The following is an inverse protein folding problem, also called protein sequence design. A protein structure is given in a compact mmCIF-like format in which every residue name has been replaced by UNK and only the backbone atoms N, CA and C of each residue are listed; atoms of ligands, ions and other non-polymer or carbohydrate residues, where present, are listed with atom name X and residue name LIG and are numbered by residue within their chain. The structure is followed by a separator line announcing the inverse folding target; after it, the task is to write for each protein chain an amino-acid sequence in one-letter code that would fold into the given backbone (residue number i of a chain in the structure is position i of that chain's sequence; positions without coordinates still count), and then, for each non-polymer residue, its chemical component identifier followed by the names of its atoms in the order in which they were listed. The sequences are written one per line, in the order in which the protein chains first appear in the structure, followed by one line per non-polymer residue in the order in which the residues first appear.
data_IF_348210566327
#
_entry.id   IF_348210566327
#
_cell.length_a   1.000
_cell.length_b   1.000
_cell.length_c   1.000
_cell.angle_alpha   90.00
_cell.angle_beta   90.00
_cell.angle_gamma   90.00
#
_symmetry.space_group_name_H-M   'P 1'
#
loop_
_entity.id
_entity.type
_entity.pdbx_description
1 polymer ?
#
# COMPACT_ATOMS: atom_id res chain seq x y z
N UNK A 1 75.08 -16.98 62.64
CA UNK A 1 75.38 -17.02 60.95
C UNK A 1 74.57 -17.78 60.24
N UNK A 2 73.40 -16.99 59.93
CA UNK A 2 72.29 -17.11 59.07
C UNK A 2 71.42 -16.57 57.99
N UNK A 3 71.67 -17.52 56.73
CA UNK A 3 71.05 -17.16 55.69
C UNK A 3 69.79 -16.76 55.28
N UNK A 4 69.10 -16.22 55.02
CA UNK A 4 67.71 -15.79 54.79
C UNK A 4 67.61 -16.07 53.54
N UNK A 5 66.85 -17.09 53.32
CA UNK A 5 66.43 -16.91 51.18
C UNK A 5 64.71 -16.50 51.30
N UNK A 6 65.37 -15.53 50.36
CA UNK A 6 63.66 -14.72 50.18
C UNK A 6 63.44 -15.60 48.73
N UNK A 7 61.98 -16.09 48.97
CA UNK A 7 61.41 -16.63 47.97
C UNK A 7 60.57 -15.74 46.78
N UNK A 8 60.92 -15.80 45.94
CA UNK A 8 59.85 -14.59 45.01
C UNK A 8 59.00 -15.35 44.51
N UNK A 9 57.31 -14.93 44.83
CA UNK A 9 56.42 -15.80 44.10
C UNK A 9 56.09 -15.25 43.16
N UNK A 10 56.36 -15.13 41.58
CA UNK A 10 55.85 -14.60 40.65
C UNK A 10 54.47 -15.01 39.99
N UNK A 11 53.22 -13.91 40.93
CA UNK A 11 51.69 -13.89 40.52
C UNK A 11 51.82 -13.69 38.96
N UNK A 12 50.85 -14.70 38.08
CA UNK A 12 50.71 -14.62 36.69
C UNK A 12 49.59 -14.63 36.73
N UNK A 13 48.92 -13.14 36.51
CA UNK A 13 47.36 -12.50 36.08
C UNK A 13 47.45 -12.80 34.51
N UNK A 14 47.04 -13.66 34.32
CA UNK A 14 46.22 -13.90 33.17
C UNK A 14 45.10 -13.38 32.77
N UNK A 15 45.05 -12.18 32.13
CA UNK A 15 44.13 -11.40 31.28
C UNK A 15 43.36 -12.10 30.63
N UNK A 16 41.95 -12.77 30.55
CA UNK A 16 40.93 -12.93 29.62
C UNK A 16 40.75 -12.14 29.02
N UNK A 17 40.75 -11.65 27.68
CA UNK A 17 39.97 -10.73 27.16
C UNK A 17 38.74 -10.99 26.61
N UNK A 18 37.88 -11.05 26.88
CA UNK A 18 36.46 -11.30 26.09
C UNK A 18 35.99 -10.89 25.21
N UNK A 19 36.62 -11.07 23.83
CA UNK A 19 36.17 -10.32 22.62
C UNK A 19 34.56 -10.43 22.52
N UNK A 20 33.98 -9.93 22.92
CA UNK A 20 32.61 -9.46 22.11
C UNK A 20 32.29 -9.45 21.22
N UNK A 21 32.15 -10.42 20.16
CA UNK A 21 31.60 -10.03 18.94
C UNK A 21 30.62 -9.20 18.38
N UNK A 22 30.25 -8.31 18.32
CA UNK A 22 28.84 -7.83 18.35
C UNK A 22 28.54 -7.97 16.26
N UNK A 23 27.66 -9.48 16.20
CA UNK A 23 27.40 -9.39 15.23
C UNK A 23 26.01 -9.21 14.96
N UNK A 24 27.19 -7.60 14.04
CA UNK A 24 26.12 -6.87 13.42
C UNK A 24 24.97 -7.44 12.17
N UNK A 25 23.86 -8.43 12.75
CA UNK A 25 23.04 -9.08 11.80
C UNK A 25 22.45 -8.01 11.18
N UNK A 26 22.97 -7.55 8.79
CA UNK A 26 22.62 -7.13 8.31
C UNK A 26 21.14 -6.66 8.59
N UNK A 27 20.57 -5.60 9.02
CA UNK A 27 19.00 -5.60 9.05
C UNK A 27 18.63 -5.88 7.42
N UNK A 28 17.76 -6.93 7.28
CA UNK A 28 17.19 -7.43 5.80
C UNK A 28 15.99 -6.25 5.83
N UNK A 29 16.46 -5.75 4.75
CA UNK A 29 15.80 -4.36 3.58
C UNK A 29 14.69 -5.58 2.94
N UNK A 30 13.42 -5.19 3.57
CA UNK A 30 12.25 -5.73 2.89
C UNK A 30 12.71 -5.42 1.38
N UNK A 31 12.36 -6.27 0.53
CA UNK A 31 12.70 -6.00 -0.77
C UNK A 31 10.87 -6.32 -1.28
N UNK A 32 10.74 -4.78 -1.73
CA UNK A 32 8.94 -4.77 -2.34
C UNK A 32 9.11 -5.93 -3.77
N UNK A 33 7.53 -6.50 -3.00
CA UNK A 33 7.13 -7.10 -4.39
C UNK A 33 7.21 -7.25 -5.63
N UNK A 34 7.35 -8.07 -6.25
CA UNK A 34 7.21 -7.48 -7.92
C UNK A 34 5.72 -7.40 -8.13
N UNK A 35 4.93 -6.16 -8.93
CA UNK A 35 3.99 -6.45 -9.20
C UNK A 35 3.01 -7.28 -9.70
N UNK A 36 3.41 -8.73 -10.72
CA UNK A 36 2.98 -9.86 -10.58
C UNK A 36 2.51 -10.71 -9.89
N UNK A 37 2.75 -10.06 -8.31
CA UNK A 37 2.08 -10.83 -7.28
C UNK A 37 0.97 -10.50 -7.01
N UNK A 38 0.44 -9.20 -7.12
CA UNK A 38 -0.76 -8.70 -7.23
C UNK A 38 -1.71 -8.93 -8.29
N UNK A 39 -1.38 -9.98 -9.49
CA UNK A 39 -2.07 -10.29 -10.70
C UNK A 39 -3.20 -11.17 -10.32
N UNK A 40 -4.59 -10.92 -10.19
CA UNK A 40 -6.01 -11.91 -10.08
C UNK A 40 -6.71 -10.88 -10.20
N UNK A 41 -8.23 -11.98 -9.48
CA UNK A 41 -9.00 -10.86 -9.59
C UNK A 41 -9.81 -11.31 -8.03
N UNK A 42 -10.13 -9.94 -7.26
CA UNK A 42 -10.76 -10.00 -5.92
C UNK A 42 -12.07 -9.30 -5.94
N UNK A 43 -12.67 -9.77 -4.98
CA UNK A 43 -13.93 -9.43 -4.44
C UNK A 43 -13.86 -9.30 -3.08
N UNK A 44 -14.94 -8.21 -2.45
CA UNK A 44 -15.22 -7.97 -1.28
C UNK A 44 -16.47 -6.69 -0.98
N UNK A 45 -16.22 -6.72 0.09
CA UNK A 45 -16.67 -5.10 0.40
C UNK A 45 -15.78 -4.15 1.29
N UNK A 46 -16.49 -3.22 1.32
CA UNK A 46 -15.76 -2.34 3.02
C UNK A 46 -17.29 -1.42 3.42
N UNK A 47 -16.81 -0.60 4.06
CA UNK A 47 -17.28 0.66 4.79
C UNK A 47 -16.65 2.18 4.37
N UNK A 48 -17.73 2.97 3.43
CA UNK A 48 -17.26 4.36 3.37
C UNK A 48 -17.77 5.14 4.17
N UNK A 49 -16.66 5.92 4.98
CA UNK A 49 -16.79 7.09 5.92
C UNK A 49 -16.28 8.65 4.27
N UNK A 50 -17.06 9.17 4.84
CA UNK A 50 -16.96 10.83 4.47
C UNK A 50 -17.03 12.00 5.52
N UNK A 51 -16.64 12.80 5.17
CA UNK A 51 -16.33 14.09 6.22
C UNK A 51 -17.98 14.37 6.55
N UNK A 52 -18.79 14.12 6.43
CA UNK A 52 -20.82 14.22 6.89
C UNK A 52 -20.81 12.95 7.55
N UNK A 53 -19.83 11.72 7.96
CA UNK A 53 -20.56 10.50 8.25
C UNK A 53 -21.21 10.57 9.87
N UNK A 54 -20.93 11.72 10.22
CA UNK A 54 -21.12 11.82 11.81
C UNK A 54 -22.89 12.29 11.91
N UNK A 55 -23.48 12.69 10.55
CA UNK A 55 -24.57 13.08 10.23
C UNK A 55 -25.49 11.90 9.43
N UNK A 56 -24.70 11.02 8.39
CA UNK A 56 -25.73 10.29 7.33
C UNK A 56 -24.93 9.22 7.21
N UNK A 57 -24.50 8.99 8.89
CA UNK A 57 -23.86 7.37 8.70
C UNK A 57 -22.44 7.02 7.46
N UNK A 58 -22.29 5.92 7.75
CA UNK A 58 -21.18 5.13 6.53
C UNK A 58 -21.98 4.21 5.64
N UNK A 59 -21.44 3.90 4.56
CA UNK A 59 -21.94 3.19 3.39
C UNK A 59 -21.10 2.10 3.17
N UNK A 60 -22.10 1.20 3.14
CA UNK A 60 -21.44 -0.43 2.39
C UNK A 60 -21.15 0.00 0.97
N UNK A 61 -20.13 -0.42 0.91
CA UNK A 61 -19.86 -1.06 -0.87
C UNK A 61 -19.33 -2.55 -1.05
N UNK A 62 -19.57 -2.94 -2.26
CA UNK A 62 -19.31 -3.91 -2.53
C UNK A 62 -18.26 -3.84 -3.78
N UNK A 63 -16.61 -4.29 -3.89
CA UNK A 63 -16.17 -4.03 -4.54
C UNK A 63 -15.52 -5.22 -5.55
N UNK A 64 -15.05 -5.09 -6.50
CA UNK A 64 -14.71 -6.14 -7.77
C UNK A 64 -13.01 -5.65 -8.01
N UNK A 65 -12.37 -5.71 -7.91
CA UNK A 65 -10.56 -5.59 -8.28
C UNK A 65 -10.40 -6.60 -9.03
N UNK A 66 -9.73 -6.41 -10.60
CA UNK A 66 -8.83 -7.04 -11.23
C UNK A 66 -7.58 -6.43 -11.66
N UNK A 67 -6.41 -7.29 -11.63
CA UNK A 67 -4.92 -6.50 -11.40
C UNK A 67 -4.26 -7.97 -12.41
N UNK A 68 -3.48 -7.82 -13.73
CA UNK A 68 -3.19 -8.18 -14.40
C UNK A 68 -2.29 -7.61 -15.51
N UNK A 69 -1.37 -8.20 -16.47
CA UNK A 69 -0.66 -7.85 -17.39
C UNK A 69 -1.09 -7.20 -18.56
N UNK A 70 -0.49 -6.48 -19.03
CA UNK A 70 -1.36 -5.47 -20.02
C UNK A 70 0.13 -5.09 -21.22
N UNK A 71 0.45 -5.56 -22.14
CA UNK A 71 1.70 -5.39 -22.93
C UNK A 71 2.91 -5.67 -22.11
N UNK A 72 4.06 -4.52 -22.13
CA UNK A 72 4.52 -4.21 -21.37
C UNK A 72 4.74 -4.42 -19.61
N UNK A 73 3.32 -3.69 -19.38
CA UNK A 73 3.04 -3.46 -18.33
C UNK A 73 1.99 -4.30 -17.09
N UNK A 74 0.78 -3.37 -16.93
CA UNK A 74 0.02 -3.81 -16.64
C UNK A 74 -1.11 -3.13 -16.23
N UNK A 75 -2.31 -3.34 -15.93
CA UNK A 75 -3.72 -2.93 -15.56
C UNK A 75 -4.14 -3.32 -14.48
N UNK A 76 -5.23 -2.36 -14.03
CA UNK A 76 -5.95 -2.22 -12.81
C UNK A 76 -7.27 -1.55 -12.65
N UNK A 77 -8.47 -2.68 -12.72
CA UNK A 77 -9.67 -2.60 -13.52
C UNK A 77 -10.06 -2.75 -11.58
N UNK A 78 -11.45 -1.50 -11.41
CA UNK A 78 -12.16 -1.94 -10.25
C UNK A 78 -13.85 -1.20 -10.43
N UNK A 79 -14.59 -2.09 -9.68
CA UNK A 79 -15.98 -1.33 -9.71
C UNK A 79 -16.24 -1.58 -8.54
N UNK A 80 -16.80 -0.69 -8.30
CA UNK A 80 -17.87 -0.24 -6.80
C UNK A 80 -19.17 -0.40 -7.17
N UNK A 81 -19.85 -0.62 -5.91
CA UNK A 81 -21.41 -1.05 -6.22
C UNK A 81 -21.64 -0.38 -4.76
N UNK A 82 -22.86 0.44 -4.72
CA UNK A 82 -23.39 1.31 -4.12
C UNK A 82 -24.67 1.05 -3.99
N UNK A 83 -25.14 0.43 -3.02
CA UNK A 83 -26.66 0.14 -3.04
C UNK A 83 -27.30 1.35 -2.02
N UNK A 84 -28.67 2.17 -2.58
CA UNK A 84 -29.13 2.77 -1.92
C UNK A 84 -29.63 2.58 -0.36
N UNK A 85 -29.19 3.52 0.63
CA UNK A 85 -29.40 3.62 1.99
C UNK A 85 -28.58 1.87 2.86
N UNK A 86 -27.73 1.35 1.88
CA UNK A 86 -27.24 0.16 2.69
C UNK A 86 -27.68 -0.95 2.86
N UNK A 87 -29.20 -0.86 1.78
CA UNK A 87 -29.99 -2.06 1.61
C UNK A 87 -29.62 -2.86 1.09
N UNK A 88 -29.28 -4.52 1.11
CA UNK A 88 -29.04 -5.19 -0.04
C UNK A 88 -29.83 -5.41 -0.96
N UNK A 89 -30.96 -5.49 -0.39
CA UNK A 89 -32.52 -5.47 -1.19
C UNK A 89 -33.18 -4.02 -1.96
N UNK A 90 -32.39 -3.03 -1.88
CA UNK A 90 -32.89 -2.23 -2.27
C UNK A 90 -32.76 -1.91 -4.25
N UNK A 91 -33.20 -1.80 -4.96
CA UNK A 91 -33.04 -2.07 -6.25
C UNK A 91 -31.76 -0.76 -6.67
N UNK A 92 -32.18 0.38 -6.07
CA UNK A 92 -30.71 1.88 -6.56
C UNK A 92 -29.97 1.10 -6.52
N UNK A 93 -28.96 0.93 -7.51
CA UNK A 93 -27.42 0.13 -7.45
C UNK A 93 -26.86 1.12 -7.97
N UNK A 94 -26.18 1.78 -7.63
CA UNK A 94 -24.71 2.36 -8.13
C UNK A 94 -23.49 1.94 -8.75
N UNK A 95 -23.39 1.97 -9.65
CA UNK A 95 -21.94 0.59 -10.17
C UNK A 95 -21.32 1.76 -11.12
N UNK A 96 -19.78 1.64 -10.60
CA UNK A 96 -18.74 2.43 -10.89
C UNK A 96 -17.75 1.72 -11.41
N UNK A 97 -17.67 1.75 -12.84
CA UNK A 97 -16.10 0.91 -12.99
C UNK A 97 -14.72 1.51 -13.70
N UNK A 98 -13.71 1.46 -13.43
CA UNK A 98 -12.79 2.31 -13.87
C UNK A 98 -11.31 1.48 -13.77
N UNK A 99 -11.23 1.94 -15.13
CA UNK A 99 -9.68 0.97 -15.61
C UNK A 99 -8.46 2.02 -15.65
N UNK A 100 -7.41 1.70 -15.35
CA UNK A 100 -6.01 2.25 -15.35
C UNK A 100 -4.85 1.34 -15.84
N UNK A 101 -4.23 1.99 -17.34
CA UNK A 101 -3.21 0.48 -17.71
C UNK A 101 -1.69 1.54 -17.24
N UNK A 102 -0.32 1.00 -16.62
CA UNK A 102 0.40 1.49 -16.55
C UNK A 102 1.60 0.51 -16.79
N UNK A 103 2.12 1.63 -17.74
CA UNK A 103 3.93 1.04 -18.10
C UNK A 103 4.68 1.40 -17.25
N UNK A 104 6.13 0.45 -16.96
CA UNK A 104 7.21 0.72 -16.34
C UNK A 104 7.59 2.42 -16.24
N UNK A 105 7.75 2.81 -14.73
CA UNK A 105 8.52 4.64 -15.17
C UNK A 105 10.14 4.10 -14.96
N UNK A 106 10.61 5.66 -14.84
CA UNK A 106 11.77 5.56 -14.71
C UNK A 106 13.12 4.89 -13.48
N UNK A 107 12.24 5.19 -12.28
CA UNK A 107 12.20 4.34 -11.32
C UNK A 107 11.62 3.03 -10.55
N UNK A 108 12.56 2.19 -10.49
CA UNK A 108 12.18 0.73 -9.99
C UNK A 108 10.82 0.91 -9.20
N UNK A 109 10.35 0.40 -9.55
CA UNK A 109 8.31 -0.19 -8.90
C UNK A 109 7.71 1.01 -8.95
N UNK A 110 8.02 2.08 -9.38
CA UNK A 110 7.10 3.35 -10.01
C UNK A 110 7.05 3.13 -11.53
N UNK A 111 4.96 2.86 -11.72
CA UNK A 111 4.54 3.48 -13.13
C UNK A 111 4.05 4.18 -13.60
N UNK A 112 3.76 4.87 -14.30
CA UNK A 112 3.49 5.75 -15.17
C UNK A 112 1.19 5.36 -15.71
N UNK A 113 0.87 5.89 -15.93
CA UNK A 113 -0.11 5.98 -16.19
C UNK A 113 -0.79 6.12 -17.39
N UNK A 114 -1.22 4.94 -18.29
CA UNK A 114 -1.25 5.59 -19.74
C UNK A 114 -2.33 6.74 -20.02
N UNK A 115 -2.21 7.39 -20.87
CA UNK A 115 -3.30 8.75 -20.85
C UNK A 115 -3.64 9.76 -20.14
N UNK A 116 -2.72 9.43 -18.75
CA UNK A 116 -3.13 10.41 -17.80
C UNK A 116 -2.21 11.03 -17.75
N UNK A 117 -1.88 11.96 -18.45
CA UNK A 117 -0.07 12.97 -17.64
C UNK A 117 -0.07 14.74 -17.26
N UNK A 118 -1.28 15.05 -17.50
CA UNK A 118 -1.70 16.36 -17.13
C UNK A 118 -3.08 16.78 -15.99
N UNK A 119 -2.49 16.73 -15.18
CA UNK A 119 -3.45 16.86 -13.87
C UNK A 119 -4.53 17.90 -14.10
N UNK A 120 -4.56 18.73 -15.18
CA UNK A 120 -5.56 19.95 -15.39
C UNK A 120 -6.32 19.55 -16.52
N UNK A 121 -6.49 18.60 -17.41
CA UNK A 121 -7.14 17.89 -18.23
C UNK A 121 -7.31 15.90 -17.86
N UNK A 122 -7.31 15.10 -18.49
CA UNK A 122 -7.55 13.78 -17.65
C UNK A 122 -6.74 13.06 -16.91
N UNK A 123 -6.01 14.10 -15.66
CA UNK A 123 -5.63 13.64 -14.47
C UNK A 123 -4.33 13.34 -14.42
N UNK A 124 -3.10 13.10 -13.62
CA UNK A 124 -2.07 12.97 -13.64
C UNK A 124 -2.48 11.70 -12.25
N UNK A 125 -1.83 10.20 -13.30
CA UNK A 125 -1.77 9.09 -12.33
C UNK A 125 -0.60 8.43 -12.13
N UNK A 126 -0.40 7.64 -11.39
CA UNK A 126 1.06 6.77 -11.43
C UNK A 126 0.56 5.40 -10.24
N UNK A 127 1.27 4.53 -10.26
CA UNK A 127 1.24 3.71 -9.07
C UNK A 127 2.63 3.68 -8.63
N UNK A 128 2.58 2.76 -7.68
CA UNK A 128 3.59 2.38 -7.29
C UNK A 128 4.05 0.80 -5.97
N UNK A 129 4.70 0.36 -6.62
CA UNK A 129 4.43 -0.87 -5.37
C UNK A 129 5.63 -0.40 -4.15
N UNK A 130 4.95 -0.31 -3.16
CA UNK A 130 6.38 -0.77 -1.61
C UNK A 130 5.95 -1.87 -0.89
N UNK A 131 6.67 -2.64 -0.35
CA UNK A 131 6.74 -3.40 0.43
C UNK A 131 5.68 -4.45 -0.27
N UNK A 132 4.59 -4.61 0.35
CA UNK A 132 3.24 -5.80 0.00
C UNK A 132 2.41 -4.46 0.01
N UNK A 133 2.58 -3.63 -0.63
CA UNK A 133 1.47 -2.79 -1.32
C UNK A 133 1.75 -2.21 -2.77
N UNK A 134 0.10 -2.34 -3.31
CA UNK A 134 0.57 -1.80 -4.85
C UNK A 134 -0.24 -0.79 -4.24
N UNK A 135 0.08 0.77 -4.72
CA UNK A 135 -0.39 2.14 -4.63
C UNK A 135 -0.50 2.69 -5.98
N UNK A 136 -1.95 2.98 -6.23
CA UNK A 136 -2.43 3.88 -7.30
C UNK A 136 -2.93 5.52 -6.83
N UNK A 137 -2.29 6.01 -7.42
CA UNK A 137 -2.59 7.38 -6.98
C UNK A 137 -3.51 8.21 -8.05
N UNK A 138 -4.14 9.08 -8.30
CA UNK A 138 -4.77 10.14 -9.10
C UNK A 138 -5.08 11.93 -8.60
N UNK A 139 -4.12 12.27 -9.37
CA UNK A 139 -4.12 13.64 -9.15
C UNK A 139 -4.81 14.45 -10.09
N UNK A 140 -6.14 15.30 -9.70
CA UNK A 140 -6.91 16.52 -10.66
C UNK A 140 -6.76 17.73 -9.91
N UNK A 141 -6.72 19.23 -11.03
CA UNK A 141 -6.59 20.26 -10.92
C UNK A 141 -8.24 20.42 -10.86
N UNK A 142 -9.31 21.06 -10.19
CA UNK A 142 -10.26 21.85 -10.47
C UNK A 142 -10.68 22.78 -11.30
N UNK A 143 -11.92 23.31 -11.45
CA UNK A 143 -11.59 24.62 -12.54
C UNK A 143 -11.82 25.32 -11.62
N UNK A 144 -11.83 25.62 -10.47
CA UNK A 144 -11.69 26.74 -9.68
C UNK A 144 -10.50 26.54 -8.81
N UNK A 145 -9.20 26.15 -8.91
CA UNK A 145 -7.88 26.09 -9.59
C UNK A 145 -7.17 25.46 -7.90
N UNK A 146 -8.22 24.48 -7.12
CA UNK A 146 -8.01 23.57 -6.42
C UNK A 146 -7.59 22.55 -6.96
N UNK A 147 -6.90 21.37 -6.30
CA UNK A 147 -6.77 20.04 -6.27
C UNK A 147 -7.75 18.95 -5.45
N UNK A 148 -7.49 18.01 -6.23
CA UNK A 148 -8.19 16.17 -5.67
C UNK A 148 -7.12 15.37 -5.87
N UNK A 149 -6.58 14.60 -4.58
CA UNK A 149 -5.97 13.35 -4.62
C UNK A 149 -6.74 12.51 -4.29
N UNK A 150 -6.38 10.83 -5.31
CA UNK A 150 -7.22 10.25 -5.03
C UNK A 150 -6.26 9.11 -4.56
N UNK A 151 -5.89 8.10 -3.15
CA UNK A 151 -4.93 6.93 -3.46
C UNK A 151 -5.71 5.99 -3.01
N UNK A 152 -5.23 4.73 -3.84
CA UNK A 152 -5.79 3.20 -3.51
C UNK A 152 -4.69 2.66 -3.37
N UNK A 153 -4.69 2.10 -2.07
CA UNK A 153 -3.61 1.38 -1.11
C UNK A 153 -4.05 0.25 -1.37
N UNK A 154 -3.84 -1.36 -2.14
CA UNK A 154 -3.66 -2.42 -1.78
C UNK A 154 -3.07 -3.10 -1.45
N UNK A 155 -2.92 -3.90 -0.26
CA UNK A 155 -2.09 -4.55 0.47
C UNK A 155 -2.43 -5.77 0.58
N UNK A 156 -1.40 -6.86 0.26
CA UNK A 156 -1.72 -7.84 -0.02
C UNK A 156 -2.02 -9.11 1.51
N UNK A 157 -2.80 -9.89 2.10
CA UNK A 157 -2.63 -9.97 3.59
C UNK A 157 -3.67 -11.36 2.98
N UNK A 158 -2.51 -12.23 3.51
CA UNK A 158 -3.23 -13.75 3.29
C UNK A 158 -4.04 -14.35 2.38
N UNK A 159 -4.66 -15.17 2.43
CA UNK A 159 -5.18 -14.95 0.94
C UNK A 159 -6.11 -14.11 -0.20
N UNK A 160 -5.87 -13.10 0.13
CA UNK A 160 -6.20 -11.61 -0.56
C UNK A 160 -5.84 -10.65 -0.44
N UNK A 161 -6.65 -9.33 -0.42
CA UNK A 161 -6.22 -7.81 -0.17
C UNK A 161 -6.81 -7.04 0.60
N UNK A 162 -6.22 -6.36 1.72
CA UNK A 162 -6.67 -4.89 2.16
C UNK A 162 -6.59 -3.91 1.31
N UNK A 163 -7.83 -3.24 0.86
CA UNK A 163 -8.19 -2.01 -0.46
C UNK A 163 -8.08 -0.95 0.73
N UNK A 164 -7.25 0.10 0.91
CA UNK A 164 -7.37 1.51 1.49
C UNK A 164 -7.60 2.98 0.85
N UNK A 165 -8.77 3.04 0.48
CA UNK A 165 -9.04 4.24 -0.56
C UNK A 165 -9.12 6.20 0.11
N UNK A 166 -8.38 6.58 -0.14
CA UNK A 166 -8.57 7.96 0.45
C UNK A 166 -8.71 8.83 -0.33
N UNK A 167 -9.71 10.12 -0.55
CA UNK A 167 -10.13 10.88 -1.25
C UNK A 167 -9.84 12.50 -0.04
N UNK A 168 -8.62 13.23 -1.18
CA UNK A 168 -8.35 14.38 -0.05
C UNK A 168 -8.42 15.75 -1.38
N UNK A 169 -9.38 16.91 -1.01
CA UNK A 169 -9.25 17.90 -1.64
C UNK A 169 -8.90 19.12 -0.80
N UNK A 170 -7.66 19.58 -1.32
CA UNK A 170 -7.13 20.82 -1.05
C UNK A 170 -6.60 20.78 0.34
N UNK A 171 -5.88 19.47 0.69
CA UNK A 171 -5.44 19.06 1.67
C UNK A 171 -6.22 18.45 3.02
N UNK A 172 -7.63 18.89 2.49
CA UNK A 172 -8.68 18.09 3.14
C UNK A 172 -8.94 16.81 3.47
N UNK A 173 -9.35 15.52 4.26
CA UNK A 173 -9.76 13.79 3.83
C UNK A 173 -11.36 14.53 3.47
N UNK A 174 -11.73 13.73 2.52
CA UNK A 174 -13.25 14.36 1.99
C UNK A 174 -13.58 12.39 2.20
N UNK A 175 -13.10 11.97 2.03
CA UNK A 175 -13.40 10.26 2.01
C UNK A 175 -12.61 9.14 2.17
N UNK A 176 -13.21 8.24 3.14
CA UNK A 176 -11.93 7.05 3.40
C UNK A 176 -13.07 5.92 2.78
N UNK A 177 -12.41 4.82 2.66
CA UNK A 177 -13.28 3.24 2.50
C UNK A 177 -12.15 2.86 2.74
N UNK A 178 -12.19 1.66 3.94
CA UNK A 178 -11.29 0.15 4.03
C UNK A 178 -12.08 -0.90 4.07
N UNK A 179 -11.81 -1.90 2.83
CA UNK A 179 -12.16 -2.79 2.86
C UNK A 179 -11.44 -3.74 2.84
N UNK A 180 -11.82 -5.47 3.01
CA UNK A 180 -11.14 -6.76 2.36
C UNK A 180 -11.29 -7.13 1.37
N UNK A 181 -10.66 -7.71 0.74
CA UNK A 181 -11.02 -8.46 -0.89
C UNK A 181 -10.64 -9.91 -0.34
N UNK A 182 -11.40 -11.05 -0.96
CA UNK A 182 -10.71 -12.18 -1.13
C UNK A 182 -10.12 -12.68 -2.81
N UNK A 183 -9.34 -13.42 -2.85
CA UNK A 183 -8.55 -13.79 -4.24
C UNK A 183 -9.73 -14.46 -4.90
N UNK A 184 -10.68 -14.46 -5.67
CA UNK A 184 -11.34 -15.49 -6.64
C UNK A 184 -11.15 -15.97 -7.81
N UNK A 185 -9.89 -15.39 -8.20
CA UNK A 185 -9.25 -16.16 -9.66
C UNK A 185 -7.61 -15.19 -9.60
N UNK A 186 -7.37 -15.75 -10.93
CA UNK A 186 -6.11 -15.45 -11.22
C UNK A 186 -6.46 -14.69 -13.08
#
# INVERSE_FOLDING_TARGET
MTRISRCLITSLAAAMLFATSWIIAPAAIAQSLPVDAFYGHYQGSGVAENSDSLYFGVTVRDLDVKIGAEGAGFYVEWTSVIRGGGDPNNPDIRRRTQRMDFTAGAAANVFNAVGRQDPRTDGLAWAQVHDQTLSVHVMQITAAGGYVIQTYNRTLEGTGMRLKFINVANGEPQREVDARLVKVGN
#
